data_IF_896615210241
#
_entry.id   IF_896615210241
#
_cell.length_a   1.000
_cell.length_b   1.000
_cell.length_c   1.000
_cell.angle_alpha   90.00
_cell.angle_beta   90.00
_cell.angle_gamma   90.00
#
_symmetry.space_group_name_H-M   'P 1'
#
loop_
_entity.id
_entity.type
_entity.pdbx_description
1 polymer ?
#
# COMPACT_ATOMS: atom_id res chain seq x y z
N UNK A 1 -6.87 -2.02 -2.37
CA UNK A 1 -6.99 -1.77 -0.77
C UNK A 1 -7.29 -2.90 -0.79
N UNK A 2 -7.03 -3.88 0.62
CA UNK A 2 -7.74 -5.09 1.03
C UNK A 2 -7.71 -4.93 2.25
N UNK A 3 -9.33 -5.08 2.80
CA UNK A 3 -9.83 -4.98 4.08
C UNK A 3 -10.95 -6.17 4.31
N UNK A 4 -11.12 -6.43 5.50
CA UNK A 4 -11.74 -7.52 5.92
C UNK A 4 -13.33 -6.92 5.94
N UNK A 5 -14.18 -8.12 5.26
CA UNK A 5 -15.61 -7.62 4.89
C UNK A 5 -16.24 -7.18 6.38
N UNK A 6 -16.98 -6.36 6.09
CA UNK A 6 -18.43 -5.65 7.46
C UNK A 6 -19.48 -5.82 6.80
N UNK A 7 -20.46 -6.19 7.35
CA UNK A 7 -21.97 -5.71 7.30
C UNK A 7 -21.98 -4.54 8.09
N UNK A 8 -22.91 -3.82 6.80
CA UNK A 8 -23.01 -2.49 7.26
C UNK A 8 -24.81 -3.02 7.07
N UNK A 9 -25.37 -2.14 8.19
CA UNK A 9 -26.64 -2.01 8.96
C UNK A 9 -27.19 -2.02 7.65
N UNK A 10 -28.54 -2.63 7.58
CA UNK A 10 -29.50 -2.33 6.62
C UNK A 10 -29.51 -2.61 5.51
N UNK A 11 -28.49 -3.12 5.47
CA UNK A 11 -28.30 -4.02 4.00
C UNK A 11 -28.64 -5.15 4.01
N UNK A 12 -29.25 -6.19 2.85
CA UNK A 12 -29.60 -7.45 2.52
C UNK A 12 -28.51 -8.46 3.39
N UNK A 13 -26.77 -7.95 3.24
CA UNK A 13 -26.26 -8.94 3.87
C UNK A 13 -26.29 -8.86 5.46
N UNK A 14 -26.73 -7.95 5.47
CA UNK A 14 -26.72 -7.85 7.35
C UNK A 14 -27.61 -8.38 7.77
N UNK A 15 -28.91 -8.26 7.20
CA UNK A 15 -30.35 -9.10 7.79
C UNK A 15 -29.58 -10.36 7.94
N UNK A 16 -29.04 -11.12 6.94
CA UNK A 16 -29.27 -12.24 6.22
C UNK A 16 -27.79 -13.14 7.45
N UNK A 17 -26.74 -12.24 8.04
CA UNK A 17 -26.00 -12.57 8.67
C UNK A 17 -26.70 -12.63 10.19
N UNK A 18 -27.72 -11.87 10.70
CA UNK A 18 -28.41 -11.70 11.75
C UNK A 18 -29.31 -12.83 11.75
N UNK A 19 -29.64 -13.53 10.72
CA UNK A 19 -31.20 -14.53 10.70
C UNK A 19 -29.91 -15.27 11.47
N UNK A 20 -29.02 -15.88 10.69
CA UNK A 20 -27.91 -16.78 11.00
C UNK A 20 -27.47 -16.59 12.21
N UNK A 21 -27.91 -15.60 12.67
CA UNK A 21 -26.79 -15.76 14.22
C UNK A 21 -25.21 -15.21 13.95
N UNK A 22 -24.59 -14.85 13.35
CA UNK A 22 -23.19 -14.92 12.34
C UNK A 22 -22.93 -13.30 12.85
N UNK A 23 -23.09 -12.10 13.19
CA UNK A 23 -22.80 -11.14 13.39
C UNK A 23 -22.67 -10.65 14.72
N UNK A 24 -21.10 -10.06 14.61
CA UNK A 24 -20.66 -9.67 16.35
C UNK A 24 -20.92 -7.91 15.93
N UNK A 25 -21.17 -7.65 17.22
CA UNK A 25 -21.87 -6.40 17.31
C UNK A 25 -20.33 -5.11 17.99
N UNK A 26 -19.61 -6.53 18.16
CA UNK A 26 -18.20 -5.91 19.12
C UNK A 26 -17.14 -5.41 18.32
N UNK A 27 -16.82 -5.67 17.15
CA UNK A 27 -15.74 -5.52 16.64
C UNK A 27 -15.73 -4.99 15.01
N UNK A 28 -15.57 -3.63 15.47
CA UNK A 28 -15.87 -2.44 14.23
C UNK A 28 -15.35 -2.81 13.19
N UNK A 29 -13.98 -3.81 12.72
CA UNK A 29 -13.28 -4.21 11.79
C UNK A 29 -13.90 -5.41 11.19
N UNK A 30 -14.21 -6.50 11.78
CA UNK A 30 -14.88 -7.38 11.78
C UNK A 30 -15.90 -7.79 12.41
N UNK A 31 -17.27 -7.45 11.31
CA UNK A 31 -18.75 -7.90 12.47
C UNK A 31 -18.83 -9.37 11.77
N UNK A 32 -18.40 -9.78 10.87
CA UNK A 32 -19.00 -11.08 10.69
C UNK A 32 -18.17 -12.32 11.48
N UNK A 33 -18.86 -13.56 11.59
CA UNK A 33 -18.60 -14.49 12.14
C UNK A 33 -18.42 -15.34 10.96
N UNK A 34 -16.74 -15.97 10.98
CA UNK A 34 -16.93 -16.86 9.45
C UNK A 34 -17.58 -17.96 9.95
N UNK A 35 -17.94 -18.98 8.61
CA UNK A 35 -18.14 -20.03 8.64
C UNK A 35 -17.27 -21.66 8.81
N UNK A 36 -16.11 -21.27 8.41
CA UNK A 36 -15.02 -22.46 8.18
C UNK A 36 -13.64 -22.16 8.76
N UNK A 37 -13.62 -20.80 9.89
CA UNK A 37 -12.27 -20.65 10.33
C UNK A 37 -13.05 -19.80 11.64
N UNK A 38 -12.59 -19.54 12.73
CA UNK A 38 -12.42 -18.50 13.74
C UNK A 38 -12.08 -17.30 13.69
N UNK A 39 -12.54 -16.58 13.97
CA UNK A 39 -11.97 -15.21 13.79
C UNK A 39 -10.93 -14.38 14.57
N UNK A 40 -9.75 -15.65 15.31
CA UNK A 40 -8.31 -15.62 14.90
C UNK A 40 -7.36 -15.63 14.22
N UNK A 41 -8.73 -16.89 13.36
CA UNK A 41 -7.56 -17.32 12.26
C UNK A 41 -8.08 -16.24 11.00
N UNK A 42 -8.95 -16.07 10.58
CA UNK A 42 -9.50 -14.87 9.77
C UNK A 42 -8.79 -13.56 9.89
N UNK A 43 -8.44 -12.89 11.24
CA UNK A 43 -7.22 -12.30 11.83
C UNK A 43 -5.97 -12.04 11.02
N UNK A 44 -5.40 -13.25 11.41
CA UNK A 44 -4.16 -13.82 11.04
C UNK A 44 -3.94 -13.99 10.20
N UNK A 45 -5.04 -14.40 8.81
CA UNK A 45 -4.70 -14.69 7.50
C UNK A 45 -4.38 -13.53 7.10
N UNK A 46 -5.79 -12.44 7.36
CA UNK A 46 -5.32 -11.27 7.10
C UNK A 46 -3.95 -10.23 7.09
N UNK A 47 -3.79 -10.68 8.44
CA UNK A 47 -2.09 -9.75 8.41
C UNK A 47 -1.40 -10.42 7.95
N UNK A 48 -1.17 -11.91 7.94
CA UNK A 48 -0.37 -12.94 6.64
C UNK A 48 -0.56 -11.84 5.32
N UNK A 49 -1.67 -12.01 4.91
CA UNK A 49 -1.70 -11.36 3.09
C UNK A 49 -1.56 -10.13 3.09
N UNK A 50 -1.39 -8.79 4.27
CA UNK A 50 -0.98 -7.99 4.04
C UNK A 50 1.02 -8.38 4.26
N UNK A 51 1.15 -8.54 4.84
CA UNK A 51 2.84 -8.93 4.95
C UNK A 51 3.33 -9.24 3.36
N UNK A 52 2.86 -10.27 3.17
CA UNK A 52 3.17 -10.69 2.01
C UNK A 52 3.01 -9.34 0.85
N UNK A 53 1.55 -8.92 0.57
CA UNK A 53 1.38 -7.98 -0.29
C UNK A 53 2.29 -6.92 -0.26
N UNK A 54 2.74 -6.59 0.84
CA UNK A 54 3.40 -5.42 1.48
C UNK A 54 4.89 -5.18 1.32
N UNK A 55 5.29 -7.20 1.06
CA UNK A 55 6.64 -6.84 1.50
C UNK A 55 7.56 -6.35 0.09
N UNK A 56 8.62 -5.74 0.28
CA UNK A 56 9.30 -4.61 -0.41
C UNK A 56 9.19 -5.19 -1.73
N UNK A 57 9.75 -6.32 -2.36
CA UNK A 57 9.85 -6.91 -3.53
C UNK A 57 8.68 -7.08 -3.90
N UNK A 58 7.87 -7.43 -3.66
CA UNK A 58 6.31 -8.46 -4.20
C UNK A 58 5.65 -6.71 -4.49
N UNK A 59 5.85 -5.56 -3.57
CA UNK A 59 5.14 -4.51 -3.94
C UNK A 59 5.69 -3.66 -5.48
N UNK A 60 6.91 -3.93 -5.25
CA UNK A 60 7.63 -3.43 -6.52
C UNK A 60 7.41 -3.92 -7.59
N UNK A 61 7.89 -5.24 -7.34
CA UNK A 61 7.66 -6.25 -8.54
C UNK A 61 6.15 -5.77 -9.24
N UNK A 62 5.30 -5.92 -8.42
CA UNK A 62 3.51 -5.84 -8.97
C UNK A 62 3.64 -4.20 -9.75
N UNK A 63 3.77 -3.09 -8.87
CA UNK A 63 4.16 -1.89 -9.66
C UNK A 63 4.67 -1.98 -11.13
N UNK A 64 5.92 -2.55 -11.23
CA UNK A 64 6.27 -2.47 -12.15
C UNK A 64 5.92 -3.48 -12.96
N UNK A 65 4.98 -4.65 -12.70
CA UNK A 65 4.34 -5.53 -13.84
C UNK A 65 3.16 -4.51 -14.46
N UNK A 66 2.42 -4.03 -13.90
CA UNK A 66 1.42 -3.05 -14.13
C UNK A 66 1.73 -1.74 -14.88
N UNK A 67 2.75 -1.34 -14.48
CA UNK A 67 3.19 -0.57 -15.00
C UNK A 67 3.89 -0.66 -16.79
N UNK A 68 4.81 -1.59 -17.08
CA UNK A 68 5.06 -2.26 -17.94
C UNK A 68 4.15 -2.59 -18.77
N UNK A 69 2.95 -2.69 -19.02
CA UNK A 69 2.17 -2.81 -20.26
C UNK A 69 1.90 -1.46 -21.02
N UNK A 70 2.98 -2.19 -21.88
CA UNK A 70 2.46 -0.69 -22.82
C UNK A 70 1.55 0.13 -23.42
N UNK A 71 0.28 -0.44 -23.73
CA UNK A 71 -0.68 0.57 -23.76
C UNK A 71 -1.29 0.76 -23.01
N UNK A 72 -1.22 0.87 -21.58
CA UNK A 72 -1.54 1.65 -20.07
C UNK A 72 -0.65 2.52 -19.88
N UNK A 73 0.81 2.13 -20.58
CA UNK A 73 1.48 3.10 -20.18
C UNK A 73 1.63 4.25 -21.17
N UNK A 74 1.42 4.07 -22.44
CA UNK A 74 1.22 5.54 -23.24
C UNK A 74 0.45 6.26 -22.74
N UNK A 75 -0.98 5.88 -22.62
CA UNK A 75 -1.99 6.91 -22.64
C UNK A 75 -1.89 7.25 -21.34
N UNK A 76 -1.01 6.96 -20.11
CA UNK A 76 -0.77 7.35 -18.52
C UNK A 76 0.28 8.54 -18.87
N UNK A 77 1.50 7.73 -19.41
CA UNK A 77 2.46 8.85 -20.42
C UNK A 77 2.04 10.20 -20.61
N UNK A 78 1.04 10.56 -21.64
CA UNK A 78 0.40 11.47 -22.24
C UNK A 78 -0.46 11.99 -21.40
N UNK A 79 -0.77 11.45 -20.67
CA UNK A 79 -1.64 12.64 -19.69
C UNK A 79 -0.70 12.95 -18.64
N UNK A 80 0.30 11.93 -17.88
CA UNK A 80 1.57 12.91 -16.99
C UNK A 80 2.29 13.74 -17.91
N UNK A 81 2.39 13.78 -18.83
CA UNK A 81 3.48 14.98 -19.81
C UNK A 81 2.16 16.42 -19.61
N UNK A 82 1.08 15.87 -20.11
CA UNK A 82 0.01 17.22 -20.39
C UNK A 82 -0.24 17.77 -18.71
N UNK A 83 -0.31 17.07 -17.65
CA UNK A 83 -0.36 17.47 -16.66
C UNK A 83 1.17 18.22 -15.64
N UNK A 84 1.99 17.91 -16.55
CA UNK A 84 3.37 18.45 -16.16
C UNK A 84 3.90 19.18 -17.12
N UNK A 85 3.11 19.83 -17.79
CA UNK A 85 3.61 20.81 -18.72
C UNK A 85 4.46 21.66 -18.22
N UNK A 86 5.21 22.36 -18.26
CA UNK A 86 6.03 23.54 -17.82
C UNK A 86 6.69 23.32 -16.51
N UNK A 87 6.32 22.66 -15.71
CA UNK A 87 6.44 22.16 -14.26
C UNK A 87 7.56 21.37 -13.98
N UNK A 88 8.45 21.09 -14.54
CA UNK A 88 9.29 19.76 -14.38
C UNK A 88 10.51 20.66 -13.49
N UNK A 89 10.84 21.69 -12.78
CA UNK A 89 11.29 22.13 -11.54
C UNK A 89 10.99 22.10 -10.22
N UNK A 90 9.31 22.13 -10.49
CA UNK A 90 8.48 21.80 -9.22
C UNK A 90 8.25 20.45 -8.79
N UNK A 91 8.08 19.34 -9.93
CA UNK A 91 8.26 18.34 -9.93
C UNK A 91 9.23 17.34 -8.97
N UNK A 92 10.46 18.25 -9.98
CA UNK A 92 12.05 17.53 -9.31
C UNK A 92 12.03 18.12 -8.09
N UNK A 93 11.68 19.18 -7.48
CA UNK A 93 11.70 19.56 -5.93
C UNK A 93 10.81 19.01 -5.18
N UNK A 94 9.64 17.93 -5.57
CA UNK A 94 8.90 17.43 -5.02
C UNK A 94 9.19 16.00 -5.21
N UNK A 95 10.12 15.60 -5.78
CA UNK A 95 10.85 14.29 -5.87
C UNK A 95 11.76 14.30 -4.68
N UNK A 96 12.62 15.09 -4.83
CA UNK A 96 13.49 15.54 -3.70
C UNK A 96 13.00 15.39 -2.15
N UNK A 97 12.18 16.24 -1.73
CA UNK A 97 11.31 16.33 -1.19
C UNK A 97 11.07 15.15 -0.55
N UNK A 98 10.03 13.82 -1.34
CA UNK A 98 10.08 12.71 -0.92
C UNK A 98 10.90 12.06 -0.70
N UNK A 99 12.06 12.18 -1.45
CA UNK A 99 13.54 11.34 -1.15
C UNK A 99 14.00 11.83 0.11
N UNK A 100 14.04 12.92 0.58
CA UNK A 100 14.93 13.13 1.75
C UNK A 100 13.76 12.80 2.93
N UNK A 101 12.10 12.81 2.64
CA UNK A 101 11.53 12.45 4.33
C UNK A 101 11.55 10.83 4.09
N UNK A 102 11.68 10.63 2.93
CA UNK A 102 11.81 8.77 2.92
C UNK A 102 12.96 8.38 3.72
N UNK A 103 14.35 8.77 3.35
CA UNK A 103 15.43 8.75 3.84
C UNK A 103 15.18 9.18 5.20
N UNK A 104 15.01 9.88 5.43
CA UNK A 104 15.31 9.99 7.21
C UNK A 104 14.38 9.58 7.97
N UNK A 105 12.91 9.02 7.54
CA UNK A 105 11.97 7.94 7.83
C UNK A 105 12.69 6.56 8.07
N UNK A 106 12.99 6.57 6.86
CA UNK A 106 14.02 4.44 6.87
C UNK A 106 15.04 4.88 8.10
N UNK A 107 15.69 6.00 7.95
CA UNK A 107 16.89 5.98 8.97
C UNK A 107 16.69 5.62 10.26
N UNK A 108 15.51 6.64 10.63
CA UNK A 108 15.06 7.09 12.48
C UNK A 108 14.02 5.50 12.77
N UNK A 109 13.99 4.30 11.40
CA UNK A 109 13.16 3.34 11.65
C UNK A 109 13.88 2.26 11.91
N UNK A 110 15.35 2.88 11.65
CA UNK A 110 16.54 1.53 10.88
C UNK A 110 16.20 0.72 10.28
N UNK A 111 15.07 0.91 9.39
CA UNK A 111 14.91 0.08 8.20
C UNK A 111 15.75 0.41 6.70
N UNK A 112 16.72 1.75 6.33
CA UNK A 112 17.37 1.78 5.55
C UNK A 112 17.87 1.02 4.75
N UNK A 113 18.65 -0.03 5.72
CA UNK A 113 19.61 -0.57 5.09
C UNK A 113 18.73 -2.05 4.60
N UNK A 114 17.31 -2.56 5.14
CA UNK A 114 16.38 -3.73 4.49
C UNK A 114 15.62 -3.42 3.26
N UNK A 115 14.91 -1.87 3.68
CA UNK A 115 13.79 -1.21 2.51
C UNK A 115 14.45 -0.54 1.73
N UNK A 116 15.44 0.29 2.49
CA UNK A 116 16.31 1.45 1.35
C UNK A 116 16.99 0.61 0.13
N UNK A 117 17.67 -0.28 0.69
CA UNK A 117 18.12 -0.79 -0.27
C UNK A 117 17.51 -1.69 -1.69
N UNK A 118 16.72 -1.90 -1.30
CA UNK A 118 15.63 -2.64 -2.54
C UNK A 118 15.06 -1.62 -3.18
N UNK A 119 14.53 -0.27 -2.56
CA UNK A 119 14.20 0.84 -3.44
C UNK A 119 15.60 1.06 -4.31
N UNK A 120 16.54 1.58 -3.77
CA UNK A 120 18.00 1.70 -4.65
C UNK A 120 18.56 0.56 -5.91
N UNK A 121 17.98 -0.42 -5.76
CA UNK A 121 17.74 -1.60 -6.07
C UNK A 121 17.44 -1.51 -7.79
N UNK A 122 15.83 -1.73 -7.16
CA UNK A 122 14.90 -1.39 -8.18
C UNK A 122 14.79 -0.17 -8.91
N UNK A 123 15.22 1.02 -8.22
CA UNK A 123 15.46 2.35 -9.15
C UNK A 123 16.70 1.74 -10.12
N UNK A 124 17.59 1.48 -10.00
CA UNK A 124 19.05 1.53 -10.75
C UNK A 124 18.70 0.04 -11.89
N UNK A 125 18.55 -0.79 -11.39
CA UNK A 125 18.26 -2.45 -11.88
C UNK A 125 17.26 -2.14 -12.75
N UNK A 126 15.93 -1.81 -12.93
CA UNK A 126 14.78 -1.80 -13.76
C UNK A 126 14.22 -0.64 -14.51
N UNK A 127 15.33 0.43 -14.16
CA UNK A 127 14.63 2.21 -14.86
C UNK A 127 15.06 1.87 -16.19
N UNK A 128 15.34 0.85 -16.68
CA UNK A 128 15.81 0.68 -18.19
C UNK A 128 14.45 -0.06 -18.90
N UNK A 129 13.55 0.48 -19.27
CA UNK A 129 12.76 0.55 -20.20
C UNK A 129 11.57 1.12 -18.84
N UNK A 130 11.58 1.95 -18.25
CA UNK A 130 10.59 3.32 -17.77
C UNK A 130 11.11 4.00 -17.25
N UNK A 131 10.28 5.34 -17.69
CA UNK A 131 10.90 6.72 -17.85
C UNK A 131 11.56 7.23 -16.84
N UNK A 132 12.75 7.59 -17.61
CA UNK A 132 14.21 7.92 -17.55
C UNK A 132 14.43 9.16 -17.35
N UNK A 133 13.26 9.58 -16.40
CA UNK A 133 13.19 11.34 -16.32
C UNK A 133 12.59 11.91 -14.85
N UNK A 134 12.79 13.16 -14.93
CA UNK A 134 12.20 14.14 -13.58
C UNK A 134 10.56 13.23 -13.14
N UNK A 135 10.16 13.05 -14.39
CA UNK A 135 8.77 12.87 -13.66
C UNK A 135 8.61 11.05 -13.45
N UNK A 136 9.18 10.39 -14.49
CA UNK A 136 9.40 8.80 -13.68
C UNK A 136 9.72 8.63 -12.50
N UNK A 137 11.20 9.73 -12.29
CA UNK A 137 11.67 9.96 -10.64
C UNK A 137 10.83 10.29 -9.18
N UNK A 138 10.09 11.19 -9.58
CA UNK A 138 9.12 12.14 -8.47
C UNK A 138 8.16 10.85 -8.70
N UNK A 139 7.76 10.13 -9.82
CA UNK A 139 6.67 9.18 -9.50
C UNK A 139 6.68 8.19 -8.70
N UNK A 140 8.38 7.37 -8.95
CA UNK A 140 9.08 6.06 -8.38
C UNK A 140 9.22 6.58 -6.85
N UNK A 141 9.32 8.03 -6.44
CA UNK A 141 9.44 8.57 -5.07
C UNK A 141 8.22 8.47 -4.07
N UNK A 142 7.26 9.01 -5.14
CA UNK A 142 6.08 8.93 -4.65
C UNK A 142 5.10 7.39 -4.28
N UNK A 143 5.78 6.60 -4.67
CA UNK A 143 5.58 4.96 -4.90
C UNK A 143 5.99 4.67 -3.32
N UNK A 144 7.47 4.69 -3.74
CA UNK A 144 8.25 4.53 -2.36
C UNK A 144 7.59 4.88 -0.66
N UNK A 145 7.39 6.13 -0.99
CA UNK A 145 6.52 6.60 0.36
C UNK A 145 5.05 5.61 0.43
N UNK A 146 4.66 5.92 -0.73
CA UNK A 146 3.06 5.02 -0.20
C UNK A 146 3.18 3.35 -0.09
N UNK A 147 4.21 3.21 -0.52
CA UNK A 147 4.82 1.54 0.05
C UNK A 147 5.14 1.76 1.05
N UNK A 148 6.27 2.30 1.66
CA UNK A 148 6.47 2.60 3.43
C UNK A 148 5.48 2.46 4.16
N UNK A 149 4.73 3.51 3.80
CA UNK A 149 3.24 3.75 4.65
C UNK A 149 2.82 2.24 5.14
N UNK A 150 2.12 1.90 4.26
CA UNK A 150 1.59 0.47 3.65
C UNK A 150 2.37 -0.81 4.48
N UNK A 151 3.41 -0.70 4.32
CA UNK A 151 4.76 -1.42 5.08
C UNK A 151 4.74 -1.18 6.40
N UNK A 152 4.82 -0.16 6.84
CA UNK A 152 4.65 0.19 8.39
C UNK A 152 3.30 0.05 9.26
N UNK A 153 2.81 -0.14 8.40
CA UNK A 153 1.09 -0.29 8.74
C UNK A 153 1.01 -1.66 9.20
N UNK A 154 1.43 -2.38 8.29
CA UNK A 154 1.06 -4.17 8.20
C UNK A 154 2.03 -4.17 9.61
N UNK A 155 2.96 -3.62 9.79
CA UNK A 155 4.68 -4.09 10.70
C UNK A 155 3.54 -3.85 11.67
N UNK A 156 3.24 -2.82 12.19
CA UNK A 156 2.34 -2.33 13.21
C UNK A 156 1.50 -3.13 13.76
N UNK A 157 0.67 -3.86 12.98
CA UNK A 157 -0.19 -4.05 12.67
C UNK A 157 -0.25 -5.33 12.68
N UNK A 158 1.00 -6.27 13.12
CA UNK A 158 1.08 -7.58 13.23
C UNK A 158 1.95 -7.72 14.67
N UNK A 159 2.53 -6.80 14.90
CA UNK A 159 3.21 -6.24 16.46
C UNK A 159 1.96 -5.94 17.36
N UNK A 160 0.74 -5.89 16.88
CA UNK A 160 -0.82 -5.71 17.78
C UNK A 160 -0.36 -3.79 18.41
N UNK A 161 0.03 -3.12 17.81
CA UNK A 161 0.59 -1.88 17.95
C UNK A 161 -0.67 -0.87 17.48
N UNK A 162 -1.39 -1.08 16.34
CA UNK A 162 -2.32 -0.20 15.83
C UNK A 162 -3.54 -0.93 16.73
N UNK A 163 -4.02 0.40 17.60
CA UNK A 163 -5.74 1.11 18.42
C UNK A 163 -6.06 1.01 16.62
N UNK A 164 -6.26 -0.19 16.37
CA UNK A 164 -7.53 0.60 15.16
C UNK A 164 -8.97 0.74 15.62
N UNK A 165 -9.37 2.35 15.68
CA UNK A 165 -10.09 3.11 16.24
C UNK A 165 -9.96 3.00 17.86
N UNK A 166 -9.78 4.11 18.29
CA UNK A 166 -10.20 4.33 19.79
C UNK A 166 -11.75 3.72 19.87
N UNK A 167 -11.80 2.83 21.04
CA UNK A 167 -12.54 3.04 21.79
C UNK A 167 -13.22 3.85 22.83
N UNK A 168 -13.50 5.04 22.04
CA UNK A 168 -14.35 6.39 23.30
C UNK A 168 -15.41 5.67 23.58
#
# INVERSE_FOLDING_TARGET
>A
MVGMLVAVPKTPLFKRLEKEGRLRREDPNCNIVPKQMTSGELQQGYWNLLTRLYAPEAFLDRYFQVFLFPEFNRRRAKICDLANEGKKLPTLAYGLILLWNLFWTLFRDGSLGKVGSVYVRYFFGRSIGYRNDIIGFAQFMNRCATHWHFYKFTREGVAGRLRLFNSG
#
